data_IF_020387300941
#
_entry.id   IF_020387300941
#
_cell.length_a   1.000
_cell.length_b   1.000
_cell.length_c   1.000
_cell.angle_alpha   90.00
_cell.angle_beta   90.00
_cell.angle_gamma   90.00
#
_symmetry.space_group_name_H-M   'P 1'
#
loop_
_entity.id
_entity.type
_entity.pdbx_description
1 polymer ?
#
# COMPACT_ATOMS: atom_id res chain seq x y z
N UNK A 1 5.81 13.33 -2.21
CA UNK A 1 5.45 11.84 -1.46
C UNK A 1 4.73 11.38 -2.46
N UNK A 2 5.46 9.98 -2.52
CA UNK A 2 4.46 8.81 -3.61
C UNK A 2 4.15 8.12 -2.87
N UNK A 3 3.28 7.04 -3.22
CA UNK A 3 2.26 6.11 -2.45
C UNK A 3 3.37 4.89 -2.73
N UNK A 4 4.30 4.40 -1.61
CA UNK A 4 5.12 3.16 -1.17
C UNK A 4 4.26 1.75 -1.87
N UNK A 5 3.91 1.62 -3.04
CA UNK A 5 3.17 0.34 -2.93
C UNK A 5 3.86 -0.97 -2.76
N UNK A 6 5.55 -1.01 -2.71
CA UNK A 6 6.22 -2.02 -1.66
C UNK A 6 5.91 -2.42 -0.32
N UNK A 7 5.89 -1.20 0.32
CA UNK A 7 5.15 -1.40 1.70
C UNK A 7 3.62 -1.71 1.89
N UNK A 8 3.33 -1.37 0.95
CA UNK A 8 1.71 -1.66 1.06
C UNK A 8 1.85 -3.28 0.65
N UNK A 9 2.54 -3.64 -0.44
CA UNK A 9 2.74 -5.40 -0.62
C UNK A 9 3.28 -5.73 0.79
N UNK A 10 4.14 -5.55 1.54
CA UNK A 10 4.91 -6.05 2.35
C UNK A 10 3.89 -6.40 3.68
N UNK A 11 3.26 -5.17 4.03
CA UNK A 11 2.23 -5.07 5.47
C UNK A 11 1.01 -6.77 4.71
N UNK A 12 0.70 -6.38 3.40
CA UNK A 12 -0.54 -7.18 3.15
C UNK A 12 0.02 -9.22 3.72
N UNK A 13 1.29 -9.04 3.14
CA UNK A 13 2.64 -10.28 3.53
C UNK A 13 2.35 -10.35 4.55
N UNK A 14 3.05 -9.56 5.96
CA UNK A 14 2.77 -9.70 6.40
C UNK A 14 1.58 -10.21 7.48
N UNK A 15 0.53 -9.42 6.85
CA UNK A 15 -0.79 -10.23 7.65
C UNK A 15 -1.53 -11.62 7.17
N UNK A 16 -0.62 -11.93 6.26
CA UNK A 16 -1.00 -13.46 5.26
C UNK A 16 -2.32 -13.43 4.40
N UNK A 17 -2.41 -11.98 4.28
CA UNK A 17 -3.42 -12.54 2.74
C UNK A 17 -2.94 -12.47 1.28
N UNK A 18 -3.57 -12.90 0.26
CA UNK A 18 -3.02 -12.68 -1.03
C UNK A 18 -3.74 -11.76 -1.37
N UNK A 19 -3.51 -11.84 -2.63
CA UNK A 19 -4.40 -10.16 -3.33
C UNK A 19 -5.60 -10.58 -4.02
N UNK A 20 -6.33 -11.67 -3.94
CA UNK A 20 -7.44 -12.27 -3.78
C UNK A 20 -8.37 -11.73 -2.74
N UNK A 21 -7.52 -12.72 -1.33
CA UNK A 21 -8.12 -12.18 -0.28
C UNK A 21 -8.27 -10.63 -0.07
N UNK A 22 -7.31 -9.66 0.30
CA UNK A 22 -7.34 -7.99 0.08
C UNK A 22 -8.32 -7.69 -1.40
N UNK A 23 -8.96 -8.32 -1.97
CA UNK A 23 -9.74 -7.70 -2.96
C UNK A 23 -11.34 -7.81 -2.38
N UNK A 24 -11.50 -9.19 -1.74
CA UNK A 24 -12.65 -9.22 -1.35
C UNK A 24 -13.27 -8.75 0.00
N UNK A 25 -11.82 -8.62 0.91
CA UNK A 25 -11.74 -8.00 2.15
C UNK A 25 -11.94 -6.22 1.89
N UNK A 26 -11.95 -5.82 0.91
CA UNK A 26 -11.64 -4.15 -0.21
C UNK A 26 -13.08 -4.23 -1.00
N UNK A 27 -14.22 -5.24 -0.62
CA UNK A 27 -15.47 -5.63 -1.18
C UNK A 27 -15.85 -5.61 -2.76
N UNK A 28 -14.41 -6.36 -3.00
CA UNK A 28 -14.54 -6.59 -4.61
C UNK A 28 -14.35 -8.11 -4.97
N UNK A 29 -15.22 -8.37 -5.88
CA UNK A 29 -15.65 -9.67 -6.22
C UNK A 29 -14.62 -10.44 -6.96
N UNK A 30 -13.61 -9.85 -7.22
CA UNK A 30 -12.46 -10.35 -8.12
C UNK A 30 -11.23 -9.77 -7.44
N UNK A 31 -10.06 -10.47 -7.39
CA UNK A 31 -8.54 -10.27 -7.54
C UNK A 31 -8.44 -8.53 -8.37
N UNK A 32 -8.95 -8.99 -9.51
CA UNK A 32 -8.03 -7.61 -10.50
C UNK A 32 -7.88 -6.47 -10.59
N UNK A 33 -9.15 -6.00 -9.72
CA UNK A 33 -8.82 -4.12 -9.17
C UNK A 33 -7.60 -4.61 -8.24
N UNK A 34 -7.28 -4.93 -7.36
CA UNK A 34 -6.64 -5.52 -6.27
C UNK A 34 -5.17 -5.44 -6.60
N UNK A 35 -5.11 -6.18 -7.74
CA UNK A 35 -3.59 -6.34 -8.19
C UNK A 35 -3.49 -5.64 -9.28
N UNK A 36 -4.43 -4.98 -9.55
CA UNK A 36 -3.57 -3.94 -10.60
C UNK A 36 -3.14 -2.56 -10.06
N UNK A 37 -3.65 -2.18 -8.61
CA UNK A 37 -3.21 -0.89 -7.96
C UNK A 37 -2.44 -1.53 -7.21
N UNK A 38 -1.90 -2.45 -6.65
CA UNK A 38 -1.20 -3.14 -6.18
C UNK A 38 0.42 -3.06 -6.78
N UNK A 39 0.23 -3.44 -7.87
CA UNK A 39 0.97 -3.35 -9.13
C UNK A 39 1.51 -1.92 -9.75
N UNK A 40 0.86 -1.01 -9.64
CA UNK A 40 0.76 0.18 -10.11
C UNK A 40 0.31 0.80 -11.15
N UNK A 41 -0.20 -0.97 -11.99
CA UNK A 41 -1.32 -0.44 -13.12
C UNK A 41 -1.94 0.67 -12.90
N UNK A 42 -2.73 0.83 -12.01
CA UNK A 42 -4.05 1.70 -11.71
C UNK A 42 -3.18 2.54 -9.83
N UNK A 43 -3.82 3.89 -10.62
CA UNK A 43 -3.56 4.71 -8.95
C UNK A 43 -4.46 4.21 -7.46
N UNK A 44 -4.03 4.35 -6.53
CA UNK A 44 -4.46 3.97 -5.60
C UNK A 44 -5.54 5.66 -5.39
N UNK A 45 -6.64 5.59 -5.23
CA UNK A 45 -6.88 6.70 -4.41
C UNK A 45 -6.80 6.71 -2.65
N UNK A 46 -7.36 8.18 -2.17
CA UNK A 46 -7.20 8.34 -0.69
C UNK A 46 -8.24 7.44 0.15
N UNK A 47 -9.52 7.47 -0.84
CA UNK A 47 -10.62 6.31 0.12
C UNK A 47 -9.85 4.82 0.08
N UNK A 48 -9.41 4.35 -1.30
CA UNK A 48 -9.20 3.43 -1.01
C UNK A 48 -7.81 2.55 -0.70
N UNK A 49 -7.05 3.68 -0.13
CA UNK A 49 -5.99 3.53 0.60
C UNK A 49 -6.59 3.32 2.08
N UNK A 50 -7.37 4.41 2.35
CA UNK A 50 -7.65 4.27 3.80
C UNK A 50 -8.37 2.97 4.00
N UNK A 51 -9.06 2.88 3.12
CA UNK A 51 -9.92 1.21 3.29
C UNK A 51 -8.81 -0.13 3.38
N UNK A 52 -7.31 0.32 2.22
CA UNK A 52 -6.27 -0.60 2.26
C UNK A 52 -5.67 -1.17 3.90
N UNK A 53 -5.49 0.21 4.31
CA UNK A 53 -5.00 0.69 5.55
C UNK A 53 -5.79 0.02 7.13
N UNK A 54 -7.14 0.34 6.91
CA UNK A 54 -7.93 -0.26 7.78
C UNK A 54 -7.88 -1.85 7.77
N UNK A 55 -7.85 -2.25 6.62
CA UNK A 55 -8.00 -4.08 6.79
C UNK A 55 -6.81 -4.57 7.12
N UNK A 56 -5.34 -3.77 6.80
CA UNK A 56 -4.26 -4.01 7.68
C UNK A 56 -4.27 -3.61 8.54
N UNK A 57 -5.14 -3.00 9.50
CA UNK A 57 -5.32 -3.06 10.50
C UNK A 57 -4.13 -1.54 11.51
N UNK A 58 -4.05 -0.45 10.53
CA UNK A 58 -3.59 0.78 10.26
C UNK A 58 -4.83 2.00 10.94
N UNK A 59 -4.66 3.01 11.55
CA UNK A 59 -5.36 4.11 11.51
C UNK A 59 -5.11 4.93 10.94
N UNK A 60 -5.91 5.82 10.52
CA UNK A 60 -5.98 7.74 9.56
C UNK A 60 -4.56 8.14 10.21
N UNK A 61 -4.11 8.12 11.26
CA UNK A 61 -3.04 8.63 11.97
C UNK A 61 -1.62 8.26 11.09
N UNK A 62 -1.90 6.67 11.16
CA UNK A 62 -0.76 5.45 10.46
C UNK A 62 -0.14 6.05 9.18
N UNK A 63 -1.45 6.49 8.34
CA UNK A 63 -0.71 5.91 6.43
C UNK A 63 0.30 6.67 6.36
N UNK A 64 0.61 7.51 7.24
CA UNK A 64 2.05 8.19 6.76
C UNK A 64 3.20 6.72 6.76
N UNK A 65 3.19 5.75 6.72
CA UNK A 65 3.95 4.78 6.73
C UNK A 65 3.93 4.02 5.00
N UNK A 66 2.71 4.24 4.40
CA UNK A 66 2.88 4.31 3.22
C UNK A 66 3.42 5.10 2.17
N UNK A 67 3.92 6.18 3.03
CA UNK A 67 4.58 7.01 2.01
C UNK A 67 6.32 7.37 1.94
N UNK A 68 6.72 7.05 0.62
CA UNK A 68 7.75 7.42 0.88
C UNK A 68 8.23 8.77 1.00
N UNK A 69 9.25 9.23 1.77
CA UNK A 69 10.07 10.74 2.48
C UNK A 69 10.54 11.02 0.51
N UNK A 70 10.62 11.73 -0.20
CA UNK A 70 11.09 11.77 -1.14
C UNK A 70 12.12 12.87 -0.60
N UNK A 71 13.27 12.06 0.06
CA UNK A 71 14.46 13.03 0.52
C UNK A 71 15.77 13.03 -1.35
N UNK A 72 16.11 14.30 -1.48
CA UNK A 72 16.62 14.43 -2.36
C UNK A 72 17.88 13.49 -2.54
N UNK A 73 17.84 12.67 -3.67
CA UNK A 73 19.78 11.47 -3.68
C UNK A 73 20.70 12.13 -2.84
N UNK A 74 20.76 13.45 -3.27
CA UNK A 74 22.09 13.83 -3.04
C UNK A 74 21.69 14.06 -1.05
N UNK A 75 20.80 14.02 -0.68
CA UNK A 75 20.71 13.80 1.55
C UNK A 75 20.12 12.36 1.40
N UNK A 76 20.26 11.21 0.93
CA UNK A 76 20.85 9.78 1.08
C UNK A 76 21.85 9.42 1.02
N UNK A 77 22.25 9.69 3.38
CA UNK A 77 23.52 9.26 3.32
C UNK A 77 23.67 7.75 2.55
N UNK A 78 24.88 7.80 1.76
CA UNK A 78 24.92 6.51 1.78
C UNK A 78 25.86 5.93 3.14
N UNK A 79 25.39 4.86 3.47
CA UNK A 79 25.93 3.69 4.59
C UNK A 79 27.38 2.79 3.53
N UNK A 80 28.15 3.50 3.53
CA UNK A 80 29.40 2.46 3.15
C UNK A 80 29.50 1.46 4.03
#
# INVERSE_FOLDING_TARGET
MTLNLKRLKAERIAKGYTQDEMARLAGWETRTPYAKRENGIVSIGADELAKFAEILGYSSEELGIFFTKNVPEKEQLQLV
#
